data_IF_852796701807
#
_entry.id   IF_852796701807
#
_cell.length_a   1.000
_cell.length_b   1.000
_cell.length_c   1.000
_cell.angle_alpha   90.00
_cell.angle_beta   90.00
_cell.angle_gamma   90.00
#
_symmetry.space_group_name_H-M   'P 1'
#
loop_
_entity.id
_entity.type
_entity.pdbx_description
1 polymer ?
#
# COMPACT_ATOMS: atom_id res chain seq x y z
N UNK A 1 -5.88 -5.64 -26.26
CA UNK A 1 -4.73 -4.40 -26.08
C UNK A 1 -4.52 -5.18 -25.21
N UNK A 2 -3.02 -5.41 -25.90
CA UNK A 2 -1.61 -5.94 -24.97
C UNK A 2 -1.49 -4.94 -24.16
N UNK A 3 -1.99 -4.69 -22.86
CA UNK A 3 -0.80 -3.71 -21.80
C UNK A 3 0.38 -3.80 -21.83
N UNK A 4 0.99 -2.87 -22.54
CA UNK A 4 2.63 -2.43 -22.79
C UNK A 4 3.43 -2.45 -21.11
N UNK A 5 3.75 -3.74 -20.39
CA UNK A 5 3.96 -3.74 -19.11
C UNK A 5 6.04 -2.73 -19.17
N UNK A 6 5.15 -1.78 -18.60
CA UNK A 6 5.97 -0.70 -18.45
C UNK A 6 7.00 -1.16 -17.30
N UNK A 7 8.27 -0.62 -17.76
CA UNK A 7 9.67 -0.95 -16.43
C UNK A 7 9.42 -1.11 -15.13
N UNK A 8 9.24 -2.44 -14.49
CA UNK A 8 9.59 -2.32 -13.09
C UNK A 8 10.65 -1.41 -12.27
N UNK A 9 10.27 -1.38 -11.07
CA UNK A 9 11.32 0.08 -10.58
C UNK A 9 12.66 -0.48 -10.66
N UNK A 10 12.97 -1.86 -10.42
CA UNK A 10 14.05 -2.42 -10.78
C UNK A 10 14.95 -2.31 -11.94
N UNK A 11 14.16 -2.40 -13.40
CA UNK A 11 14.58 -1.96 -14.77
C UNK A 11 14.86 -0.36 -14.94
N UNK A 12 13.83 0.21 -13.35
CA UNK A 12 14.05 1.93 -14.09
C UNK A 12 15.17 2.20 -13.04
N UNK A 13 15.78 2.13 -12.17
CA UNK A 13 17.48 1.70 -12.13
C UNK A 13 18.11 0.93 -12.73
N UNK A 14 18.15 0.05 -13.16
CA UNK A 14 19.26 -0.67 -14.19
C UNK A 14 19.18 0.29 -15.23
N UNK A 15 18.69 0.77 -15.63
CA UNK A 15 18.22 1.90 -17.04
C UNK A 15 19.06 3.14 -16.54
N UNK A 16 18.46 3.63 -15.15
CA UNK A 16 19.21 5.00 -15.06
C UNK A 16 21.09 4.77 -14.73
N UNK A 17 21.56 3.24 -14.37
CA UNK A 17 22.95 3.16 -14.22
C UNK A 17 23.29 3.12 -15.15
N UNK A 18 22.64 2.54 -16.48
CA UNK A 18 22.92 2.41 -17.82
C UNK A 18 23.52 3.53 -18.64
N UNK A 19 22.18 4.29 -18.03
CA UNK A 19 22.63 5.93 -18.34
C UNK A 19 23.83 6.61 -17.97
N UNK A 20 23.92 6.16 -16.36
CA UNK A 20 25.18 6.89 -16.41
C UNK A 20 26.38 6.30 -16.54
N UNK A 21 26.35 4.78 -16.80
CA UNK A 21 27.84 4.25 -17.44
C UNK A 21 27.96 4.94 -18.95
N UNK A 22 26.54 4.88 -19.72
CA UNK A 22 26.88 5.45 -21.35
C UNK A 22 27.28 6.70 -20.69
N UNK A 23 26.78 8.28 -20.39
CA UNK A 23 27.40 9.22 -20.01
C UNK A 23 28.92 9.11 -19.40
N UNK A 24 29.26 8.76 -18.77
CA UNK A 24 30.48 8.50 -18.06
C UNK A 24 31.53 7.89 -19.31
N UNK A 25 31.23 7.12 -19.92
CA UNK A 25 31.67 6.57 -20.93
C UNK A 25 32.49 7.27 -21.85
N UNK A 26 31.21 8.13 -22.26
CA UNK A 26 31.61 9.16 -23.32
C UNK A 26 32.38 10.27 -23.16
N UNK A 27 32.08 10.92 -21.33
CA UNK A 27 32.91 11.18 -20.71
C UNK A 27 34.50 10.82 -20.93
N UNK A 28 34.73 10.16 -20.42
CA UNK A 28 35.98 9.30 -20.57
C UNK A 28 37.04 8.85 -21.76
N UNK A 29 35.94 8.95 -23.14
CA UNK A 29 36.29 8.78 -24.18
C UNK A 29 37.16 9.66 -24.65
N UNK A 30 36.17 11.06 -24.45
CA UNK A 30 36.39 12.50 -24.97
C UNK A 30 37.77 13.08 -24.22
N UNK A 31 37.60 12.76 -23.07
CA UNK A 31 38.97 13.38 -22.47
C UNK A 31 39.93 12.68 -22.52
N UNK A 32 40.06 10.76 -22.33
CA UNK A 32 41.03 10.58 -22.84
C UNK A 32 41.77 10.94 -24.73
N UNK A 33 40.57 11.04 -25.30
CA UNK A 33 41.54 10.95 -26.57
C UNK A 33 42.58 12.55 -26.80
N UNK A 34 41.28 13.31 -25.89
CA UNK A 34 41.31 15.10 -26.01
C UNK A 34 42.67 15.24 -25.03
N UNK A 35 42.31 14.45 -24.38
CA UNK A 35 43.93 14.85 -23.00
C UNK A 35 45.31 14.42 -23.70
N UNK A 36 45.09 12.81 -24.10
CA UNK A 36 46.52 12.63 -24.79
C UNK A 36 47.03 12.79 -25.88
N UNK A 37 46.10 13.65 -26.87
CA UNK A 37 46.28 14.70 -28.03
C UNK A 37 46.86 15.83 -27.39
N UNK A 38 46.63 16.30 -25.94
CA UNK A 38 47.16 17.66 -25.74
C UNK A 38 48.41 17.57 -25.27
N UNK A 39 48.43 16.38 -24.22
CA UNK A 39 49.77 15.84 -23.77
C UNK A 39 50.51 15.05 -24.40
N UNK A 40 50.42 14.49 -25.74
CA UNK A 40 51.17 14.23 -26.71
C UNK A 40 51.91 15.30 -27.29
N UNK A 41 51.10 16.45 -28.03
CA UNK A 41 51.34 17.66 -28.34
C UNK A 41 52.49 18.28 -27.79
N UNK A 42 52.40 18.59 -26.72
CA UNK A 42 53.03 19.39 -25.29
C UNK A 42 54.79 18.24 -24.99
N UNK A 43 54.97 16.81 -25.23
CA UNK A 43 55.22 16.55 -25.51
C UNK A 43 56.55 16.53 -26.22
N UNK A 44 56.03 16.68 -27.47
CA UNK A 44 56.76 17.38 -28.53
C UNK A 44 57.39 18.10 -29.10
N UNK A 45 56.75 18.98 -28.61
CA UNK A 45 56.75 20.52 -29.07
C UNK A 45 57.54 21.17 -27.81
N UNK A 46 57.78 20.63 -26.75
CA UNK A 46 58.35 21.31 -25.29
C UNK A 46 59.41 20.58 -25.33
N UNK A 47 60.52 21.67 -24.61
CA UNK A 47 61.97 20.34 -24.01
C UNK A 47 61.56 19.68 -23.19
N UNK A 48 60.12 19.32 -22.34
CA UNK A 48 60.05 18.69 -20.85
C UNK A 48 60.73 17.87 -20.84
N UNK A 49 60.66 16.69 -21.96
CA UNK A 49 61.50 15.10 -21.61
C UNK A 49 63.01 15.48 -21.55
N UNK A 50 63.54 16.65 -22.54
CA UNK A 50 65.15 17.41 -22.40
C UNK A 50 65.16 18.00 -20.62
N UNK A 51 63.93 18.68 -20.22
CA UNK A 51 64.59 19.24 -19.00
C UNK A 51 64.58 17.92 -17.36
N UNK A 52 63.33 17.15 -18.02
CA UNK A 52 63.56 16.39 -16.99
C UNK A 52 64.51 15.37 -17.05
N UNK A 53 64.97 14.87 -17.95
CA UNK A 53 66.35 14.19 -18.06
C UNK A 53 67.62 14.39 -17.92
N UNK A 54 67.82 15.84 -18.00
CA UNK A 54 68.95 17.00 -17.49
C UNK A 54 69.16 16.34 -16.37
N UNK A 55 68.83 16.15 -14.92
CA UNK A 55 69.68 16.04 -13.76
C UNK A 55 70.19 14.66 -13.49
N UNK A 56 69.85 13.47 -14.26
CA UNK A 56 70.46 12.32 -14.43
C UNK A 56 71.53 12.21 -15.67
N UNK A 57 72.01 13.37 -16.30
CA UNK A 57 73.23 13.37 -17.17
C UNK A 57 74.30 14.62 -16.48
N UNK A 58 73.53 15.33 -16.03
CA UNK A 58 74.43 16.01 -14.58
C UNK A 58 75.42 14.76 -13.48
N UNK A 59 74.16 13.88 -13.25
CA UNK A 59 74.51 12.97 -12.10
C UNK A 59 75.71 11.74 -12.60
N UNK A 60 75.10 11.83 -13.72
CA UNK A 60 76.55 10.65 -14.70
C UNK A 60 77.66 11.67 -15.06
N UNK A 61 77.75 12.94 -15.39
CA UNK A 61 78.81 13.37 -15.44
C UNK A 61 79.60 13.71 -14.29
N UNK A 62 78.76 13.84 -13.53
CA UNK A 62 79.96 13.56 -11.35
C UNK A 62 80.16 12.41 -11.23
N UNK A 63 79.53 11.30 -11.94
CA UNK A 63 79.99 9.80 -11.43
C UNK A 63 81.32 9.49 -12.41
N UNK A 64 81.25 9.94 -14.08
CA UNK A 64 82.18 10.01 -14.74
C UNK A 64 83.58 10.66 -14.42
N UNK A 65 83.18 12.06 -13.83
CA UNK A 65 84.60 12.63 -13.27
C UNK A 65 84.91 12.10 -12.14
N UNK A 66 84.26 11.60 -11.02
CA UNK A 66 84.96 10.86 -9.82
C UNK A 66 85.31 9.41 -9.88
N UNK A 67 85.03 8.71 -10.95
CA UNK A 67 85.44 7.31 -11.23
C UNK A 67 86.32 7.04 -12.12
N UNK A 68 86.57 7.93 -12.59
CA UNK A 68 87.45 7.87 -14.28
C UNK A 68 87.22 6.98 -15.06
N UNK A 69 85.92 7.33 -15.69
CA UNK A 69 85.13 6.34 -16.62
C UNK A 69 85.06 6.74 -17.99
N UNK A 70 85.29 6.13 -18.98
CA UNK A 70 85.86 6.18 -20.29
C UNK A 70 84.18 5.88 -21.16
N UNK A 71 83.70 6.54 -21.72
CA UNK A 71 83.20 6.25 -22.85
C UNK A 71 82.75 4.76 -22.98
N UNK A 72 83.83 3.94 -23.21
CA UNK A 72 83.75 2.72 -23.52
C UNK A 72 83.58 1.71 -22.19
N UNK A 73 83.41 2.13 -20.96
CA UNK A 73 83.12 1.34 -19.94
C UNK A 73 82.52 0.73 -19.99
N UNK A 74 81.79 -0.50 -20.27
CA UNK A 74 80.85 -0.64 -20.73
C UNK A 74 80.09 -1.42 -18.94
N UNK A 75 80.61 -2.04 -18.10
CA UNK A 75 80.69 -2.78 -17.17
C UNK A 75 80.59 -1.57 -16.12
N UNK A 76 81.15 -0.38 -15.81
CA UNK A 76 80.89 0.60 -14.97
C UNK A 76 79.66 1.10 -15.33
N UNK A 77 79.04 1.79 -16.89
CA UNK A 77 78.03 2.20 -17.04
C UNK A 77 76.88 1.50 -17.11
N UNK A 78 76.66 0.45 -17.18
CA UNK A 78 75.48 -0.20 -16.90
C UNK A 78 75.58 -0.37 -15.38
N UNK A 79 76.50 -0.74 -14.19
CA UNK A 79 76.19 -0.93 -13.23
C UNK A 79 75.65 0.64 -12.39
N UNK A 80 76.18 1.69 -13.10
CA UNK A 80 75.48 2.97 -12.86
C UNK A 80 74.18 3.15 -13.23
N UNK A 81 73.62 2.94 -14.16
CA UNK A 81 72.11 3.03 -14.95
C UNK A 81 71.93 2.16 -14.37
N UNK A 82 71.82 1.06 -13.82
CA UNK A 82 70.67 -0.31 -12.99
C UNK A 82 70.68 0.31 -11.68
N UNK A 83 71.91 1.22 -10.96
CA UNK A 83 71.56 1.57 -10.03
C UNK A 83 70.36 2.68 -9.75
N UNK A 84 70.44 3.93 -10.42
CA UNK A 84 69.57 4.80 -10.90
C UNK A 84 68.12 4.33 -11.71
N UNK A 85 68.21 3.33 -11.87
CA UNK A 85 67.01 2.78 -12.35
C UNK A 85 66.29 3.04 -13.88
N UNK A 86 67.50 3.69 -14.48
CA UNK A 86 67.40 4.21 -15.82
C UNK A 86 66.88 3.33 -16.79
N UNK A 87 65.88 3.04 -17.77
CA UNK A 87 65.49 2.22 -18.16
C UNK A 87 66.00 2.24 -19.94
N UNK A 88 66.59 3.58 -20.69
CA UNK A 88 67.42 3.07 -21.48
C UNK A 88 68.55 3.99 -21.66
N UNK A 89 69.78 4.02 -21.98
CA UNK A 89 70.28 4.82 -21.45
C UNK A 89 71.61 4.28 -22.62
N UNK A 90 72.13 5.32 -23.35
CA UNK A 90 73.03 5.20 -24.63
C UNK A 90 74.37 6.11 -24.49
N UNK A 91 75.47 5.95 -24.86
CA UNK A 91 76.60 6.68 -25.22
C UNK A 91 77.07 6.66 -26.92
N UNK A 92 76.69 8.02 -26.94
CA UNK A 92 77.73 7.21 -29.08
C UNK A 92 78.53 8.40 -29.04
N UNK A 93 79.69 8.64 -29.78
CA UNK A 93 80.34 9.62 -30.48
C UNK A 93 80.90 9.55 -31.76
N UNK A 94 80.65 10.82 -32.92
CA UNK A 94 80.46 10.42 -33.96
C UNK A 94 79.55 9.70 -34.57
N UNK A 95 78.18 9.51 -34.49
CA UNK A 95 77.31 8.69 -34.59
C UNK A 95 77.43 7.50 -34.33
N UNK A 96 78.16 6.63 -34.00
CA UNK A 96 78.91 5.87 -33.47
C UNK A 96 78.25 5.27 -31.93
N UNK A 97 77.08 4.62 -31.95
CA UNK A 97 76.42 3.78 -29.99
C UNK A 97 78.50 3.59 -29.89
N UNK A 98 78.63 3.50 -28.46
CA UNK A 98 79.77 2.95 -27.74
C UNK A 98 79.28 2.05 -26.69
N UNK A 99 77.97 2.58 -26.03
CA UNK A 99 77.65 2.27 -25.00
C UNK A 99 76.19 1.58 -25.08
N UNK A 100 75.07 1.00 -25.01
CA UNK A 100 73.91 0.95 -25.18
C UNK A 100 73.59 -0.29 -23.56
N UNK A 101 72.67 0.41 -22.56
CA UNK A 101 72.25 -0.64 -21.79
C UNK A 101 71.25 -1.70 -21.90
N UNK A 102 71.16 -2.68 -23.36
CA UNK A 102 69.99 -3.23 -23.74
C UNK A 102 70.81 -4.18 -23.90
N UNK A 103 72.16 -3.69 -25.31
CA UNK A 103 73.06 -4.58 -25.87
C UNK A 103 74.03 -4.20 -25.35
N UNK A 104 74.78 -5.22 -24.87
CA UNK A 104 76.41 -4.90 -23.76
C UNK A 104 77.54 -5.46 -24.12
N UNK A 105 77.31 -6.32 -25.58
CA UNK A 105 78.80 -6.43 -26.91
C UNK A 105 78.98 -5.71 -27.65
N UNK A 106 80.36 -5.09 -27.63
CA UNK A 106 80.61 -4.00 -28.60
C UNK A 106 80.61 -4.45 -29.68
N UNK A 107 80.61 -6.10 -29.63
CA UNK A 107 81.06 -6.70 -31.40
C UNK A 107 79.56 -6.88 -31.79
N UNK A 108 78.53 -6.63 -31.71
CA UNK A 108 76.87 -6.34 -31.71
C UNK A 108 76.68 -5.19 -32.30
N UNK A 109 77.49 -3.96 -32.28
CA UNK A 109 77.14 -2.82 -32.32
C UNK A 109 77.51 -2.73 -33.68
N UNK A 110 77.13 -3.43 -35.24
CA UNK A 110 76.93 -3.02 -36.64
C UNK A 110 77.28 -1.62 -36.05
N UNK A 111 77.30 -0.67 -37.63
CA UNK A 111 77.31 0.55 -37.91
C UNK A 111 75.79 0.40 -38.44
N UNK A 112 74.78 0.05 -37.79
CA UNK A 112 73.09 0.28 -37.89
C UNK A 112 72.67 1.47 -38.61
N UNK A 113 72.99 2.15 -39.50
CA UNK A 113 72.04 3.20 -40.11
C UNK A 113 70.62 3.24 -39.45
N UNK A 114 70.44 3.46 -38.04
CA UNK A 114 69.17 3.15 -37.48
C UNK A 114 68.54 3.73 -37.43
N UNK A 115 67.34 3.88 -37.74
CA UNK A 115 66.40 5.28 -37.68
C UNK A 115 66.12 5.68 -36.58
N UNK A 116 66.29 4.91 -35.24
CA UNK A 116 66.40 5.72 -33.60
C UNK A 116 67.12 6.95 -33.56
N UNK A 117 68.66 6.70 -34.35
CA UNK A 117 69.35 8.21 -33.82
C UNK A 117 68.48 9.33 -34.59
N UNK A 118 67.59 9.34 -35.74
CA UNK A 118 67.32 10.49 -35.68
C UNK A 118 65.94 10.82 -35.22
N UNK A 119 65.45 9.41 -33.98
CA UNK A 119 64.39 10.60 -33.30
C UNK A 119 64.66 10.79 -32.01
N UNK A 120 66.02 10.13 -31.64
CA UNK A 120 66.80 10.88 -30.20
C UNK A 120 67.97 11.50 -30.19
N UNK A 121 68.35 12.53 -31.31
CA UNK A 121 69.41 13.34 -31.49
C UNK A 121 69.27 14.65 -31.01
N UNK A 122 67.38 14.88 -30.93
CA UNK A 122 66.73 16.06 -30.50
C UNK A 122 67.36 16.04 -28.59
N UNK A 123 67.27 14.94 -28.49
CA UNK A 123 67.41 14.30 -26.79
C UNK A 123 68.95 14.56 -25.89
N UNK A 124 70.20 14.34 -26.98
CA UNK A 124 71.28 13.58 -26.72
C UNK A 124 72.18 15.04 -26.10
N UNK A 125 72.72 15.01 -25.12
CA UNK A 125 73.27 15.97 -24.13
C UNK A 125 74.91 15.26 -24.19
N UNK A 126 75.67 16.57 -24.19
CA UNK A 126 77.64 16.05 -24.39
C UNK A 126 77.37 15.82 -22.91
N UNK A 127 78.22 14.68 -22.74
CA UNK A 127 79.46 14.36 -21.46
C UNK A 127 80.77 14.24 -21.37
N UNK A 128 81.42 14.70 -20.82
CA UNK A 128 83.31 14.73 -21.06
C UNK A 128 83.69 13.05 -20.07
N UNK A 129 83.97 12.62 -20.86
CA UNK A 129 84.46 11.44 -20.41
C UNK A 129 86.06 11.49 -20.32
N UNK A 130 86.56 10.52 -19.60
CA UNK A 130 88.15 9.93 -19.67
C UNK A 130 88.98 10.04 -21.13
N UNK A 131 88.08 9.65 -22.01
CA UNK A 131 88.72 9.18 -23.23
C UNK A 131 88.18 10.09 -24.14
N UNK A 132 87.22 11.49 -24.07
CA UNK A 132 86.90 12.54 -24.95
C UNK A 132 85.91 12.43 -24.60
N UNK A 133 84.82 13.07 -25.21
CA UNK A 133 83.81 14.33 -24.82
C UNK A 133 82.87 13.13 -25.82
N UNK A 134 81.43 12.45 -25.57
CA UNK A 134 80.59 11.85 -26.01
C UNK A 134 79.45 12.60 -25.65
N UNK A 135 78.41 11.82 -26.79
CA UNK A 135 76.79 12.35 -26.46
C UNK A 135 76.37 11.12 -26.17
N UNK A 136 75.26 11.25 -25.19
CA UNK A 136 74.42 10.50 -23.84
C UNK A 136 72.84 10.93 -23.93
N UNK A 137 72.58 9.69 -24.25
CA UNK A 137 70.69 9.71 -24.18
C UNK A 137 70.12 8.70 -23.09
N UNK A 138 69.63 9.52 -22.30
CA UNK A 138 69.19 8.56 -20.93
C UNK A 138 67.71 8.83 -21.05
N UNK A 139 67.07 7.84 -20.90
CA UNK A 139 65.20 7.97 -20.92
C UNK A 139 64.78 6.75 -19.64
N UNK A 140 64.23 7.75 -18.83
CA UNK A 140 64.15 7.19 -17.54
C UNK A 140 62.64 7.11 -17.24
N UNK A 141 61.52 7.01 -17.95
CA UNK A 141 59.98 6.54 -18.63
C UNK A 141 59.07 7.57 -17.74
N UNK A 142 60.10 8.64 -17.46
CA UNK A 142 58.45 10.33 -16.97
C UNK A 142 57.58 10.38 -17.58
N UNK A 143 57.18 9.60 -18.82
CA UNK A 143 55.87 10.30 -19.31
C UNK A 143 54.90 9.17 -19.07
N UNK A 144 55.65 7.95 -18.42
CA UNK A 144 54.79 6.73 -18.38
C UNK A 144 53.81 7.04 -16.71
N UNK A 145 54.68 7.66 -15.75
CA UNK A 145 54.19 7.85 -14.63
C UNK A 145 52.73 8.83 -14.63
N UNK A 146 52.98 10.32 -15.85
CA UNK A 146 52.43 11.04 -16.06
C UNK A 146 50.96 10.30 -16.14
N UNK A 147 51.26 10.09 -17.61
CA UNK A 147 49.94 9.28 -18.32
C UNK A 147 49.30 8.04 -16.83
N UNK A 148 49.97 7.53 -16.12
CA UNK A 148 49.17 6.87 -15.38
C UNK A 148 48.53 7.73 -14.54
N UNK A 149 49.03 8.74 -13.92
CA UNK A 149 48.12 10.02 -12.86
C UNK A 149 46.86 10.53 -14.05
N UNK A 150 47.18 10.72 -15.43
CA UNK A 150 46.18 11.42 -15.80
C UNK A 150 45.08 10.33 -16.15
N UNK A 151 45.49 8.96 -16.41
CA UNK A 151 44.20 7.82 -16.75
C UNK A 151 43.62 7.40 -15.62
N UNK A 152 44.17 7.63 -14.52
CA UNK A 152 43.77 7.04 -13.10
C UNK A 152 42.72 8.81 -12.65
N UNK A 153 43.02 10.24 -13.16
CA UNK A 153 42.06 11.05 -12.58
C UNK A 153 40.68 11.04 -13.78
N UNK A 154 41.39 10.89 -14.89
CA UNK A 154 39.59 10.71 -16.01
C UNK A 154 38.99 9.80 -15.71
N UNK A 155 39.22 8.59 -15.03
CA UNK A 155 38.95 6.92 -14.69
C UNK A 155 37.85 7.85 -13.25
N UNK A 156 38.25 8.29 -12.13
CA UNK A 156 37.52 8.60 -11.29
C UNK A 156 36.39 10.18 -11.76
N UNK A 157 37.12 11.06 -12.52
CA UNK A 157 35.87 11.97 -13.19
C UNK A 157 34.93 11.11 -13.69
N UNK A 158 34.93 10.22 -14.70
CA UNK A 158 33.85 9.67 -15.52
C UNK A 158 33.06 8.96 -14.33
N UNK A 159 33.79 7.98 -13.19
CA UNK A 159 33.27 7.14 -12.22
C UNK A 159 32.16 8.38 -11.41
N UNK A 160 33.08 9.51 -11.03
CA UNK A 160 31.90 10.70 -10.11
C UNK A 160 30.41 10.58 -10.96
N UNK A 161 30.69 11.48 -12.60
CA UNK A 161 30.10 11.32 -13.32
C UNK A 161 28.80 10.49 -13.36
N UNK A 162 29.07 9.15 -13.75
CA UNK A 162 27.89 7.93 -13.30
C UNK A 162 27.18 8.01 -12.47
N UNK A 163 27.97 8.30 -10.92
CA UNK A 163 27.73 8.47 -9.42
C UNK A 163 26.47 9.33 -9.41
N UNK A 164 27.32 10.66 -10.00
CA UNK A 164 26.01 12.19 -9.90
C UNK A 164 24.74 11.34 -10.54
N UNK A 165 24.48 11.12 -12.12
CA UNK A 165 23.65 10.77 -12.85
C UNK A 165 22.56 9.53 -12.16
N UNK A 166 23.21 8.84 -12.07
CA UNK A 166 22.40 7.51 -10.91
C UNK A 166 21.49 8.19 -9.58
N UNK A 167 22.58 9.43 -8.66
CA UNK A 167 21.47 9.58 -7.47
C UNK A 167 20.78 10.59 -7.54
N UNK A 168 21.05 11.60 -9.11
CA UNK A 168 20.30 12.65 -9.36
C UNK A 168 18.64 11.73 -9.89
N UNK A 169 18.75 10.57 -10.32
CA UNK A 169 17.90 10.08 -10.85
C UNK A 169 16.84 9.30 -9.84
N UNK A 170 17.60 8.74 -8.86
CA UNK A 170 17.18 7.71 -7.76
C UNK A 170 16.33 9.20 -6.86
N UNK A 171 17.05 10.10 -6.30
CA UNK A 171 16.02 11.35 -5.66
C UNK A 171 14.63 11.98 -6.46
N UNK A 172 14.20 11.22 -7.36
CA UNK A 172 12.73 11.47 -7.80
C UNK A 172 11.83 10.68 -6.85
N UNK A 173 12.32 9.13 -7.15
CA UNK A 173 11.58 7.36 -6.63
C UNK A 173 11.43 8.34 -5.16
N UNK A 174 12.30 8.50 -4.86
CA UNK A 174 12.88 8.72 -3.04
C UNK A 174 11.89 9.86 -2.73
N UNK A 175 11.86 10.91 -2.96
CA UNK A 175 10.61 12.21 -3.03
C UNK A 175 9.42 11.68 -3.25
N UNK A 176 8.73 10.99 -4.38
CA UNK A 176 7.19 9.94 -4.35
C UNK A 176 7.28 8.87 -3.12
N UNK A 177 8.28 8.37 -2.63
CA UNK A 177 8.27 7.34 -1.65
C UNK A 177 7.41 8.08 -0.15
N UNK A 178 8.28 9.39 0.13
CA UNK A 178 8.27 10.88 1.06
C UNK A 178 7.05 10.83 0.97
N UNK A 179 6.76 11.03 0.14
CA UNK A 179 4.90 11.80 -0.44
C UNK A 179 3.82 10.77 0.45
N UNK A 180 4.41 9.19 -0.23
CA UNK A 180 3.18 8.07 0.18
C UNK A 180 3.65 7.90 1.55
N UNK A 181 4.44 8.12 2.21
CA UNK A 181 4.70 8.30 4.03
C UNK A 181 3.86 9.41 4.05
N UNK A 182 3.87 10.87 3.92
CA UNK A 182 3.00 12.06 4.70
C UNK A 182 1.42 11.48 4.36
N UNK A 183 1.17 10.96 3.15
CA UNK A 183 -0.30 10.58 3.20
C UNK A 183 -0.52 9.71 4.20
N UNK A 184 0.06 8.44 4.46
CA UNK A 184 -0.51 7.76 5.74
C UNK A 184 -0.21 8.36 6.87
N UNK A 185 0.79 8.72 6.97
CA UNK A 185 0.73 9.88 8.60
C UNK A 185 -0.45 10.85 9.04
N UNK A 186 -0.61 11.17 7.78
CA UNK A 186 -2.07 12.65 7.48
C UNK A 186 -3.28 11.41 7.82
N UNK A 187 -3.89 9.94 7.16
CA UNK A 187 -4.29 8.71 7.38
C UNK A 187 -4.61 8.85 8.68
N UNK A 188 -3.24 8.10 9.38
CA UNK A 188 -3.24 7.73 11.08
C UNK A 188 -3.17 8.83 11.73
N UNK A 189 -3.45 10.31 11.03
CA UNK A 189 -3.73 11.86 12.21
C UNK A 189 -5.34 11.44 12.33
N UNK A 190 -6.26 10.84 11.43
CA UNK A 190 -7.82 11.17 11.10
C UNK A 190 -7.90 12.19 9.66
N UNK A 191 -7.18 12.43 9.04
CA UNK A 191 -7.55 12.97 7.97
C UNK A 191 -7.42 12.33 7.03
N UNK A 192 -8.85 12.08 6.55
CA UNK A 192 -9.38 10.81 5.36
C UNK A 192 -8.91 11.75 4.03
N UNK A 193 -8.92 13.04 3.91
CA UNK A 193 -9.10 13.90 2.75
C UNK A 193 -7.24 14.03 1.88
N UNK A 194 -6.61 13.02 2.34
CA UNK A 194 -5.20 12.74 1.61
C UNK A 194 -5.64 12.52 0.26
N UNK A 195 -4.75 13.51 -0.62
CA UNK A 195 -4.80 12.57 -2.26
C UNK A 195 -4.10 11.82 -2.37
N UNK A 196 -4.19 11.05 -2.13
CA UNK A 196 -2.76 9.80 -2.95
C UNK A 196 -2.99 9.77 -4.08
N UNK A 197 -1.63 10.32 -4.67
CA UNK A 197 -1.71 11.11 -6.16
C UNK A 197 -1.02 9.43 -6.75
N UNK A 198 -1.79 8.76 -7.68
CA UNK A 198 -1.16 7.87 -8.62
C UNK A 198 -0.35 7.63 -9.69
N UNK A 199 1.00 7.50 -9.30
CA UNK A 199 2.15 7.84 -10.19
C UNK A 199 2.88 6.50 -10.86
N UNK A 200 2.94 6.18 -11.93
CA UNK A 200 3.16 5.40 -12.47
C UNK A 200 2.51 3.83 -12.78
N UNK A 201 3.04 2.89 -13.36
CA UNK A 201 2.29 1.65 -13.37
C UNK A 201 3.10 -0.02 -12.67
N UNK A 202 3.94 0.65 -11.94
CA UNK A 202 5.25 0.25 -11.37
C UNK A 202 5.25 -0.02 -10.17
N UNK A 203 5.74 -0.85 -9.06
CA UNK A 203 5.66 -1.17 -7.65
C UNK A 203 5.04 -0.15 -7.01
N UNK A 204 5.81 0.88 -6.92
CA UNK A 204 5.48 1.97 -6.07
C UNK A 204 4.19 2.72 -6.60
N UNK A 205 3.38 2.84 -8.14
CA UNK A 205 2.07 3.18 -8.58
C UNK A 205 0.58 2.10 -7.72
N UNK A 206 1.77 0.75 -7.46
CA UNK A 206 0.83 -0.52 -7.23
C UNK A 206 0.44 -0.30 -5.44
N UNK A 207 1.51 0.16 -5.06
CA UNK A 207 1.48 0.39 -3.45
C UNK A 207 0.81 1.76 -3.47
N UNK A 208 0.66 2.70 -4.22
CA UNK A 208 -0.05 3.81 -4.12
C UNK A 208 -1.48 3.52 -4.19
N UNK A 209 -1.66 2.47 -5.23
CA UNK A 209 -3.47 1.76 -5.35
C UNK A 209 -3.67 1.56 -3.96
N UNK A 210 -2.70 0.44 -3.30
CA UNK A 210 -3.44 -0.18 -2.39
C UNK A 210 -3.39 0.62 -0.96
N UNK A 211 -2.38 1.61 -1.14
CA UNK A 211 -2.96 2.34 0.27
C UNK A 211 -3.94 3.53 -0.18
N UNK A 212 -4.71 3.77 -1.18
CA UNK A 212 -5.64 4.66 -1.56
C UNK A 212 -7.33 3.38 -1.63
N UNK A 213 -7.28 2.12 -1.84
CA UNK A 213 -8.05 1.17 -1.62
C UNK A 213 -8.18 1.24 0.28
N UNK A 214 -7.06 1.09 0.93
CA UNK A 214 -6.88 1.03 2.39
C UNK A 214 -7.37 1.96 2.85
N UNK A 215 -7.36 3.44 2.43
CA UNK A 215 -8.14 4.60 2.48
C UNK A 215 -9.50 4.76 2.54
N UNK A 216 -9.81 4.12 1.33
CA UNK A 216 -11.30 4.24 1.02
C UNK A 216 -12.16 3.43 2.45
N UNK A 217 -11.69 1.99 2.27
CA UNK A 217 -12.25 1.12 3.05
C UNK A 217 -12.20 1.62 4.78
N UNK A 218 -11.37 2.70 5.19
CA UNK A 218 -11.47 2.73 6.73
C UNK A 218 -12.37 3.93 6.53
N UNK A 219 -12.55 4.85 5.74
CA UNK A 219 -13.02 6.27 5.24
C UNK A 219 -14.88 5.38 5.35
N UNK A 220 -15.24 4.10 4.86
CA UNK A 220 -16.56 3.59 4.68
C UNK A 220 -16.58 3.22 6.20
N UNK A 221 -15.78 2.43 7.21
CA UNK A 221 -15.66 1.73 8.04
C UNK A 221 -16.38 2.68 9.05
N UNK A 222 -15.76 3.87 9.29
CA UNK A 222 -15.85 5.05 10.16
C UNK A 222 -17.44 5.19 10.06
N UNK A 223 -17.57 5.96 8.62
CA UNK A 223 -19.49 6.71 7.98
C UNK A 223 -20.01 5.41 8.68
N UNK A 224 -20.00 4.28 8.85
CA UNK A 224 -20.63 2.81 9.32
C UNK A 224 -20.84 2.68 10.50
N UNK A 225 -19.76 3.02 11.30
CA UNK A 225 -19.72 3.01 12.80
C UNK A 225 -20.40 4.05 13.38
N UNK A 226 -20.04 5.22 12.91
CA UNK A 226 -20.66 6.74 13.13
C UNK A 226 -22.21 6.33 13.17
N UNK A 227 -22.97 5.95 11.98
CA UNK A 227 -24.09 5.78 11.51
C UNK A 227 -24.58 4.81 12.74
N UNK A 228 -24.11 3.62 12.96
CA UNK A 228 -24.49 2.40 13.72
C UNK A 228 -24.33 3.18 15.19
N UNK A 229 -23.83 4.30 15.70
CA UNK A 229 -23.63 4.61 16.51
C UNK A 229 -24.95 5.86 17.25
N UNK A 230 -24.78 6.78 16.20
CA UNK A 230 -26.42 7.50 15.93
C UNK A 230 -27.57 6.53 16.26
N UNK A 231 -27.37 5.04 15.11
CA UNK A 231 -29.02 4.83 15.68
C UNK A 231 -29.03 4.13 16.74
N UNK A 232 -27.99 3.57 17.60
CA UNK A 232 -28.37 3.03 18.79
C UNK A 232 -28.60 4.45 19.97
N UNK A 233 -27.63 5.13 19.66
CA UNK A 233 -28.32 6.78 20.98
C UNK A 233 -30.00 6.74 20.34
N UNK A 234 -30.68 7.11 19.50
CA UNK A 234 -31.76 7.12 18.60
C UNK A 234 -32.36 6.51 19.63
N UNK A 235 -32.17 4.98 19.58
CA UNK A 235 -33.04 3.83 20.22
C UNK A 235 -33.06 4.40 21.97
N UNK A 236 -32.15 4.23 22.40
CA UNK A 236 -31.90 4.10 23.71
C UNK A 236 -32.54 5.51 23.82
N UNK A 237 -32.64 6.95 23.56
CA UNK A 237 -33.36 7.71 23.82
C UNK A 237 -35.20 7.75 23.63
N UNK A 238 -35.49 7.32 22.38
CA UNK A 238 -36.59 6.88 22.24
C UNK A 238 -37.53 5.49 23.49
N UNK A 239 -36.52 4.95 23.68
CA UNK A 239 -36.79 3.48 24.79
C UNK A 239 -36.89 4.26 26.28
N UNK A 240 -36.05 5.14 26.78
CA UNK A 240 -35.87 6.39 27.93
C UNK A 240 -36.74 7.18 27.98
N UNK A 241 -37.82 7.71 27.10
CA UNK A 241 -38.92 8.02 27.04
C UNK A 241 -40.29 7.06 27.42
N UNK A 242 -40.20 5.88 26.32
CA UNK A 242 -41.52 5.27 26.30
C UNK A 242 -41.50 4.28 27.49
N UNK A 243 -40.53 3.78 28.51
CA UNK A 243 -39.92 3.73 29.54
C UNK A 243 -40.92 4.70 30.81
N UNK A 244 -40.69 5.72 30.55
CA UNK A 244 -40.94 6.83 31.86
C UNK A 244 -42.50 7.44 31.48
N UNK A 245 -43.30 7.41 30.51
CA UNK A 245 -44.57 7.44 30.52
C UNK A 245 -45.56 5.87 31.52
N UNK A 246 -45.16 4.81 30.85
CA UNK A 246 -46.43 3.27 31.86
C UNK A 246 -45.33 3.58 33.16
N UNK A 247 -44.45 3.99 34.12
CA UNK A 247 -43.41 4.39 34.97
C UNK A 247 -44.49 4.94 35.52
N UNK A 248 -44.17 6.69 34.97
CA UNK A 248 -45.15 7.50 35.86
C UNK A 248 -46.78 7.51 36.09
N UNK A 249 -47.55 6.31 35.19
CA UNK A 249 -48.61 6.20 35.48
C UNK A 249 -48.92 5.12 36.52
N UNK A 250 -48.03 3.97 36.47
CA UNK A 250 -47.75 3.06 37.21
C UNK A 250 -47.88 3.49 38.73
N UNK A 251 -46.63 4.03 39.03
CA UNK A 251 -46.60 4.80 40.38
C UNK A 251 -47.43 5.97 40.74
N UNK A 252 -48.24 6.40 39.40
CA UNK A 252 -49.54 7.31 39.70
C UNK A 252 -50.18 6.33 40.54
N UNK A 253 -51.29 5.64 39.87
CA UNK A 253 -51.81 4.56 40.33
C UNK A 253 -51.51 3.80 41.93
N UNK A 254 -50.81 3.40 41.63
CA UNK A 254 -50.27 2.64 43.23
C UNK A 254 -50.22 4.12 44.19
N UNK A 255 -49.99 5.00 44.25
CA UNK A 255 -49.86 6.23 45.07
C UNK A 255 -51.16 6.38 45.50
N UNK A 256 -52.49 6.20 44.09
CA UNK A 256 -53.53 6.42 44.71
C UNK A 256 -54.50 5.23 45.41
N UNK A 257 -53.92 3.75 45.65
CA UNK A 257 -53.97 2.86 45.89
C UNK A 257 -53.78 3.21 47.54
N UNK A 258 -52.21 3.58 47.91
CA UNK A 258 -52.13 3.41 48.61
C UNK A 258 -52.96 4.40 49.88
N UNK A 259 -53.14 5.60 49.07
CA UNK A 259 -54.35 6.73 50.00
C UNK A 259 -55.23 6.61 49.99
N UNK A 260 -56.45 5.32 49.21
CA UNK A 260 -57.51 5.14 49.25
C UNK A 260 -58.04 3.79 50.07
N UNK A 261 -56.92 3.29 51.02
CA UNK A 261 -57.26 1.97 51.80
C UNK A 261 -58.18 1.93 52.80
N UNK A 262 -59.33 2.32 52.46
CA UNK A 262 -60.64 2.06 53.45
C UNK A 262 -62.10 1.75 53.05
N UNK A 263 -62.21 1.71 51.80
CA UNK A 263 -63.06 1.20 50.99
C UNK A 263 -62.33 0.07 49.74
N UNK A 264 -63.18 -1.47 49.77
CA UNK A 264 -63.18 -2.37 48.69
C UNK A 264 -63.43 -1.96 47.32
N UNK A 265 -63.15 -0.77 46.76
CA UNK A 265 -63.11 -1.08 45.81
C UNK A 265 -61.81 -0.53 44.40
N UNK A 266 -60.85 -0.73 44.82
CA UNK A 266 -59.27 -0.99 44.69
C UNK A 266 -59.00 -1.76 43.86
N UNK A 267 -59.45 -2.66 43.03
CA UNK A 267 -58.50 -4.11 42.50
C UNK A 267 -58.81 -3.41 40.66
N UNK A 268 -59.56 -2.34 40.54
CA UNK A 268 -59.23 -1.55 39.34
C UNK A 268 -58.13 -1.15 39.42
N UNK A 269 -57.17 0.07 39.95
CA UNK A 269 -56.15 0.47 40.13
C UNK A 269 -55.13 -0.35 40.24
N UNK A 270 -54.86 -1.24 41.10
CA UNK A 270 -53.98 -2.52 41.17
C UNK A 270 -54.46 -3.47 39.90
N UNK A 271 -55.16 -3.63 38.84
CA UNK A 271 -55.09 -3.96 37.88
C UNK A 271 -54.59 -3.04 36.73
N UNK A 272 -55.04 -1.89 37.02
CA UNK A 272 -54.18 -1.03 35.80
C UNK A 272 -52.37 -0.87 36.46
N UNK A 273 -52.01 -0.88 37.26
CA UNK A 273 -50.93 -0.81 37.88
C UNK A 273 -50.56 -2.25 37.08
N UNK A 274 -51.10 -3.73 37.53
CA UNK A 274 -49.92 -4.59 36.53
C UNK A 274 -50.23 -4.28 35.56
N UNK A 275 -51.24 -4.14 34.46
CA UNK A 275 -51.23 -3.95 32.95
C UNK A 275 -49.81 -2.92 32.96
N UNK A 276 -49.80 -1.85 33.46
CA UNK A 276 -48.25 -0.85 33.41
C UNK A 276 -46.80 -1.40 33.69
N UNK A 277 -47.18 -2.46 34.32
CA UNK A 277 -45.87 -3.34 34.66
C UNK A 277 -45.27 -4.37 33.67
N UNK A 278 -46.51 -4.57 33.13
CA UNK A 278 -46.25 -5.54 31.98
C UNK A 278 -46.03 -4.93 30.71
N UNK A 279 -46.11 -3.71 30.92
CA UNK A 279 -46.28 -2.98 29.49
C UNK A 279 -44.77 -2.32 29.47
N UNK A 280 -43.99 -2.11 30.83
CA UNK A 280 -42.64 -1.73 30.84
C UNK A 280 -41.73 -3.25 30.47
N UNK A 281 -42.57 -4.45 31.04
CA UNK A 281 -41.57 -5.53 31.01
C UNK A 281 -41.21 -5.60 28.88
N UNK A 282 -42.53 -5.81 28.66
CA UNK A 282 -42.20 -6.06 27.17
C UNK A 282 -41.46 -5.15 26.71
N UNK A 283 -41.68 -3.42 26.86
CA UNK A 283 -40.18 -2.88 25.63
C UNK A 283 -39.41 -3.19 26.44
N UNK A 284 -39.27 -3.36 27.87
CA UNK A 284 -37.41 -3.90 28.45
C UNK A 284 -37.00 -5.12 27.55
N UNK A 285 -38.19 -6.41 27.36
CA UNK A 285 -37.92 -7.32 26.27
C UNK A 285 -37.36 -7.33 25.41
N UNK A 286 -38.18 -6.49 23.69
CA UNK A 286 -37.70 -5.75 23.06
C UNK A 286 -36.60 -5.01 22.80
N UNK A 287 -36.20 -4.02 23.63
CA UNK A 287 -34.73 -3.85 23.52
C UNK A 287 -33.80 -4.74 23.99
N UNK A 288 -33.90 -5.75 25.08
CA UNK A 288 -32.67 -6.62 24.89
C UNK A 288 -32.38 -7.64 23.39
N UNK A 289 -33.78 -8.09 22.98
CA UNK A 289 -33.85 -8.35 21.46
C UNK A 289 -33.15 -7.40 20.58
N UNK A 290 -33.15 -6.32 20.74
CA UNK A 290 -32.56 -5.43 19.69
C UNK A 290 -30.96 -5.59 19.56
N UNK A 291 -30.57 -5.34 21.25
CA UNK A 291 -28.88 -5.69 21.45
C UNK A 291 -28.43 -6.72 21.28
N UNK A 292 -29.14 -8.05 21.45
CA UNK A 292 -28.69 -9.48 20.98
C UNK A 292 -28.63 -9.02 19.94
N UNK A 293 -29.65 -9.09 18.47
CA UNK A 293 -29.69 -9.28 17.00
C UNK A 293 -28.53 -8.32 16.92
N UNK A 294 -28.01 -7.19 17.41
CA UNK A 294 -27.21 -6.32 17.03
C UNK A 294 -25.68 -6.79 17.25
N UNK A 295 -25.51 -7.77 18.32
CA UNK A 295 -24.29 -8.01 18.71
C UNK A 295 -23.90 -9.49 18.28
N UNK A 296 -24.88 -9.75 17.42
CA UNK A 296 -24.47 -11.46 16.47
C UNK A 296 -24.15 -10.68 15.03
N UNK A 297 -22.57 -11.08 15.21
CA UNK A 297 -21.71 -10.53 13.94
C UNK A 297 -22.11 -11.51 12.78
N UNK A 298 -23.06 -12.66 13.04
CA UNK A 298 -23.57 -14.00 11.96
C UNK A 298 -24.31 -15.29 13.06
N UNK A 299 -25.30 -15.04 12.64
CA UNK A 299 -26.25 -16.18 13.61
C UNK A 299 -25.95 -17.41 12.06
N UNK A 300 -25.66 -18.56 13.14
CA UNK A 300 -26.09 -19.71 12.32
C UNK A 300 -27.17 -20.12 12.08
N UNK A 301 -27.55 -20.26 10.49
CA UNK A 301 -29.22 -20.52 9.87
C UNK A 301 -29.55 -22.07 10.15
N UNK A 302 -30.78 -22.51 10.32
CA UNK A 302 -30.68 -23.77 10.41
C UNK A 302 -30.71 -24.58 8.80
N UNK A 303 -30.40 -25.80 8.89
CA UNK A 303 -30.39 -26.25 7.48
C UNK A 303 -31.61 -26.04 6.32
N UNK A 304 -31.46 -25.78 5.06
CA UNK A 304 -32.60 -25.26 4.00
C UNK A 304 -33.79 -26.36 4.58
N UNK A 305 -35.10 -26.00 5.17
CA UNK A 305 -36.24 -26.77 4.71
C UNK A 305 -37.14 -26.41 3.61
N UNK A 306 -38.36 -27.29 3.66
CA UNK A 306 -39.28 -26.49 3.05
C UNK A 306 -39.86 -25.74 3.79
N UNK A 307 -41.02 -24.78 3.00
CA UNK A 307 -41.34 -23.44 3.80
C UNK A 307 -42.69 -24.08 5.26
N UNK A 308 -43.20 -25.05 4.55
CA UNK A 308 -44.22 -25.83 5.53
C UNK A 308 -43.75 -26.23 6.78
N UNK A 309 -42.79 -26.68 6.46
CA UNK A 309 -41.58 -27.26 7.76
C UNK A 309 -41.26 -26.26 8.79
N UNK A 310 -40.64 -24.89 7.96
CA UNK A 310 -40.08 -23.90 8.29
C UNK A 310 -40.41 -22.68 8.97
N UNK A 311 -41.87 -22.48 8.67
CA UNK A 311 -42.66 -21.56 8.83
C UNK A 311 -44.22 -21.81 9.04
N UNK A 312 -44.93 -23.35 9.24
CA UNK A 312 -46.14 -23.90 9.21
C UNK A 312 -46.20 -23.91 10.48
N UNK A 313 -46.13 -24.44 11.24
CA UNK A 313 -46.01 -24.35 12.95
C UNK A 313 -46.51 -22.98 13.33
N UNK A 314 -45.18 -22.30 13.59
CA UNK A 314 -45.54 -20.52 13.28
C UNK A 314 -47.06 -20.04 12.95
N UNK A 315 -46.96 -20.14 11.37
CA UNK A 315 -48.26 -19.51 11.06
C UNK A 315 -49.65 -20.07 11.73
N UNK A 316 -49.81 -21.12 12.33
CA UNK A 316 -50.76 -22.06 12.46
C UNK A 316 -51.13 -21.34 13.94
N UNK A 317 -50.02 -21.75 14.62
CA UNK A 317 -49.77 -20.84 15.96
C UNK A 317 -49.97 -19.77 16.12
N UNK A 318 -49.64 -18.99 15.23
CA UNK A 318 -50.19 -17.29 14.69
C UNK A 318 -51.86 -17.11 15.03
N UNK A 319 -52.12 -17.91 13.45
CA UNK A 319 -53.92 -17.91 13.49
C UNK A 319 -54.05 -18.47 14.96
N UNK A 320 -54.09 -19.64 15.62
CA UNK A 320 -54.76 -19.64 16.83
C UNK A 320 -54.94 -18.71 17.90
N UNK A 321 -53.36 -18.24 17.88
CA UNK A 321 -53.44 -16.92 18.95
C UNK A 321 -54.50 -15.79 19.01
N UNK A 322 -54.52 -15.57 17.64
CA UNK A 322 -55.38 -14.16 17.11
C UNK A 322 -56.77 -14.72 17.08
N UNK A 323 -56.99 -15.73 16.93
CA UNK A 323 -58.60 -16.25 16.81
C UNK A 323 -59.36 -16.15 18.19
N UNK A 324 -58.25 -16.39 19.31
CA UNK A 324 -58.56 -16.86 20.57
C UNK A 324 -58.48 -15.51 20.91
N UNK A 325 -58.27 -14.07 20.45
CA UNK A 325 -58.68 -13.16 20.95
C UNK A 325 -59.59 -12.32 20.26
N UNK A 326 -60.70 -12.70 19.62
CA UNK A 326 -61.67 -12.87 18.76
C UNK A 326 -61.72 -12.02 17.37
N UNK A 327 -60.23 -12.93 16.72
CA UNK A 327 -60.75 -12.00 15.51
C UNK A 327 -60.74 -13.30 14.17
N UNK A 328 -61.57 -12.76 13.23
CA UNK A 328 -61.58 -13.70 12.20
C UNK A 328 -60.20 -13.64 11.20
N UNK A 329 -59.41 -15.65 11.01
CA UNK A 329 -58.83 -15.08 9.89
C UNK A 329 -58.95 -16.26 8.76
N UNK A 330 -58.62 -15.21 7.31
CA UNK A 330 -59.27 -15.75 6.24
C UNK A 330 -57.48 -16.17 5.76
N UNK A 331 -57.26 -17.22 5.13
CA UNK A 331 -56.10 -17.97 4.78
C UNK A 331 -56.63 -17.70 3.39
N UNK A 332 -55.30 -16.96 2.54
CA UNK A 332 -55.70 -17.21 1.17
C UNK A 332 -53.80 -17.62 -0.22
N UNK A 333 -54.57 -18.27 -0.90
CA UNK A 333 -53.03 -18.75 -1.75
C UNK A 333 -52.19 -19.55 -1.33
N UNK A 334 -52.48 -19.79 -0.28
CA UNK A 334 -51.31 -20.83 1.35
C UNK A 334 -50.93 -22.22 0.57
N UNK A 335 -49.89 -22.53 -0.42
CA UNK A 335 -49.41 -23.36 -1.27
C UNK A 335 -47.85 -22.92 -1.33
N UNK A 336 -47.71 -24.59 -0.20
CA UNK A 336 -46.22 -24.68 0.45
C UNK A 336 -45.40 -25.00 -1.04
N UNK A 337 -45.59 -25.41 -1.77
CA UNK A 337 -44.72 -25.77 -2.33
C UNK A 337 -43.30 -26.48 -2.44
N UNK A 338 -42.42 -26.60 -3.18
CA UNK A 338 -41.24 -27.60 -3.42
C UNK A 338 -39.91 -26.84 -2.49
N UNK A 339 -40.29 -25.22 -2.65
CA UNK A 339 -39.24 -23.92 -2.75
C UNK A 339 -38.88 -24.41 -1.17
N UNK A 340 -37.22 -24.30 -0.89
CA UNK A 340 -36.86 -24.62 0.62
C UNK A 340 -36.28 -22.77 1.07
N UNK A 341 -36.46 -22.63 2.54
CA UNK A 341 -35.64 -21.79 3.01
C UNK A 341 -34.86 -21.87 3.91
N UNK A 342 -33.87 -20.77 4.02
CA UNK A 342 -33.15 -20.64 5.11
C UNK A 342 -33.81 -19.95 6.27
N UNK A 343 -33.91 -20.34 7.74
CA UNK A 343 -34.57 -19.45 8.70
C UNK A 343 -33.73 -20.08 9.67
N UNK A 344 -33.68 -18.61 10.81
CA UNK A 344 -33.52 -19.10 12.39
C UNK A 344 -34.77 -19.01 13.09
N UNK A 345 -35.27 -20.64 13.65
CA UNK A 345 -36.52 -20.95 14.38
C UNK A 345 -36.74 -20.30 15.17
N UNK A 346 -35.82 -19.66 15.89
CA UNK A 346 -36.20 -18.69 17.13
C UNK A 346 -36.23 -17.00 16.84
N UNK A 347 -35.80 -16.49 15.22
CA UNK A 347 -36.43 -15.64 15.22
C UNK A 347 -38.09 -15.28 14.62
N UNK A 348 -37.94 -16.43 13.74
CA UNK A 348 -39.35 -16.61 13.47
C UNK A 348 -40.55 -16.54 14.74
N UNK A 349 -40.33 -17.41 15.75
CA UNK A 349 -41.25 -17.29 16.77
C UNK A 349 -41.22 -15.56 17.61
N UNK A 350 -40.32 -15.09 17.56
CA UNK A 350 -39.81 -13.62 18.15
C UNK A 350 -40.75 -12.71 16.63
N UNK A 351 -40.80 -13.30 15.69
CA UNK A 351 -41.38 -12.63 14.67
C UNK A 351 -43.01 -12.60 14.86
N UNK A 352 -43.33 -13.52 15.13
CA UNK A 352 -44.72 -13.98 15.03
C UNK A 352 -45.12 -13.19 16.33
N UNK A 353 -44.32 -13.41 17.50
CA UNK A 353 -45.38 -12.87 18.75
C UNK A 353 -45.53 -11.03 18.37
N UNK A 354 -44.25 -10.36 17.92
CA UNK A 354 -44.39 -9.13 17.39
C UNK A 354 -45.83 -8.69 16.30
N UNK A 355 -45.69 -9.58 15.36
CA UNK A 355 -46.66 -9.66 14.68
C UNK A 355 -48.28 -9.56 15.53
N UNK A 356 -48.34 -10.86 16.20
CA UNK A 356 -49.57 -10.48 16.92
C UNK A 356 -49.69 -9.29 18.12
N UNK A 357 -48.61 -8.92 18.84
CA UNK A 357 -48.84 -7.66 19.28
C UNK A 357 -48.93 -6.37 18.53
N UNK A 358 -48.79 -6.51 17.42
CA UNK A 358 -49.30 -5.29 16.43
C UNK A 358 -50.93 -5.65 16.21
N UNK A 359 -51.08 -7.03 15.82
CA UNK A 359 -52.39 -6.78 15.71
C UNK A 359 -53.35 -6.29 16.35
N UNK A 360 -53.33 -7.02 18.14
CA UNK A 360 -53.74 -6.59 19.15
C UNK A 360 -54.25 -4.79 19.81
N UNK A 361 -53.30 -4.06 19.31
CA UNK A 361 -52.95 -2.71 19.13
C UNK A 361 -53.61 -1.85 18.21
N UNK A 362 -53.53 -2.25 16.92
CA UNK A 362 -53.78 -1.44 15.78
C UNK A 362 -55.04 -2.46 15.04
N UNK A 363 -55.17 -3.53 14.90
CA UNK A 363 -55.93 -4.49 13.83
C UNK A 363 -57.88 -3.67 14.36
N UNK A 364 -58.66 -4.16 13.18
CA UNK A 364 -59.95 -3.24 13.48
C UNK A 364 -60.44 -4.85 13.79
N UNK A 365 -60.98 -5.10 14.59
CA UNK A 365 -61.95 -6.14 15.02
C UNK A 365 -63.18 -7.10 14.02
N UNK A 366 -64.08 -5.92 13.53
CA UNK A 366 -64.86 -5.99 12.52
C UNK A 366 -64.39 -6.56 10.59
N UNK A 367 -62.78 -5.99 11.03
CA UNK A 367 -62.37 -6.94 9.60
C UNK A 367 -61.40 -8.30 9.91
N UNK A 368 -61.77 -8.87 9.06
CA UNK A 368 -60.74 -9.99 8.89
C UNK A 368 -59.10 -10.12 9.02
N UNK A 369 -58.33 -10.97 9.17
CA UNK A 369 -57.17 -11.09 8.81
C UNK A 369 -56.82 -11.89 8.09
N UNK A 370 -56.40 -11.04 6.79
CA UNK A 370 -56.08 -11.59 6.00
C UNK A 370 -54.55 -12.38 5.89
N UNK A 371 -54.19 -13.42 5.57
CA UNK A 371 -52.98 -14.27 5.89
C UNK A 371 -52.42 -14.72 4.74
N UNK A 372 -51.84 -14.06 3.72
CA UNK A 372 -51.33 -14.58 1.91
C UNK A 372 -50.06 -15.09 2.17
N UNK A 373 -50.22 -16.46 1.10
CA UNK A 373 -48.82 -16.53 0.57
C UNK A 373 -48.59 -16.77 -0.91
N UNK A 374 -47.62 -15.48 -1.21
CA UNK A 374 -47.50 -15.79 -2.72
C UNK A 374 -45.98 -15.92 -3.11
N UNK A 375 -45.78 -16.68 -4.12
CA UNK A 375 -44.44 -17.45 -4.71
C UNK A 375 -43.99 -16.83 -5.49
N UNK A 376 -43.07 -15.46 -5.89
CA UNK A 376 -42.43 -15.27 -6.74
C UNK A 376 -40.81 -16.05 -6.96
N UNK A 377 -40.30 -15.56 -8.06
CA UNK A 377 -39.66 -15.79 -8.65
C UNK A 377 -38.22 -16.57 -7.83
N UNK A 378 -37.77 -15.61 -6.73
CA UNK A 378 -36.61 -15.40 -5.96
C UNK A 378 -36.97 -15.78 -4.54
N UNK A 379 -38.40 -15.70 -3.89
CA UNK A 379 -38.60 -15.23 -2.79
C UNK A 379 -40.12 -16.24 -2.38
N UNK A 380 -40.49 -16.55 -0.99
CA UNK A 380 -41.59 -16.61 -0.69
C UNK A 380 -42.19 -15.58 0.40
N UNK A 381 -42.76 -14.71 -0.13
CA UNK A 381 -43.66 -13.62 0.44
C UNK A 381 -44.67 -14.46 1.50
N UNK A 382 -45.21 -13.96 2.33
CA UNK A 382 -46.12 -13.96 3.35
C UNK A 382 -46.50 -12.21 3.60
N UNK A 383 -48.09 -12.27 3.57
CA UNK A 383 -48.69 -11.26 3.66
C UNK A 383 -49.58 -11.43 5.15
N UNK A 384 -49.36 -10.46 6.04
CA UNK A 384 -50.10 -10.39 6.81
C UNK A 384 -50.58 -8.83 6.67
N UNK A 385 -52.35 -9.03 6.96
CA UNK A 385 -53.03 -7.58 6.27
C UNK A 385 -54.50 -7.53 7.14
N UNK A 386 -54.38 -6.29 7.98
CA UNK A 386 -56.08 -5.86 8.46
C UNK A 386 -56.16 -4.60 8.23
N UNK A 387 -57.49 -4.18 8.39
CA UNK A 387 -57.86 -2.73 8.16
C UNK A 387 -57.48 -2.14 10.32
N UNK A 388 -57.46 -0.80 9.33
CA UNK A 388 -56.97 -0.03 10.75
C UNK A 388 -58.01 0.07 11.95
N UNK A 389 -57.57 -0.49 13.00
CA UNK A 389 -59.16 -0.07 14.08
C UNK A 389 -59.42 1.90 14.09
N UNK A 390 -60.03 2.41 13.68
CA UNK A 390 -60.23 4.00 13.36
C UNK A 390 -60.61 4.64 14.73
N UNK A 391 -60.99 3.91 15.98
CA UNK A 391 -62.43 3.85 16.82
C UNK A 391 -61.36 3.80 17.94
N UNK A 392 -60.35 3.64 18.22
CA UNK A 392 -59.46 3.28 19.46
C UNK A 392 -58.16 4.68 19.07
N UNK A 393 -58.25 5.90 20.15
CA UNK A 393 -57.46 6.73 20.47
C UNK A 393 -55.86 5.77 20.02
N UNK A 394 -55.06 6.42 18.97
CA UNK A 394 -54.12 5.74 19.05
C UNK A 394 -53.18 6.01 20.10
N UNK A 395 -52.42 5.35 20.56
CA UNK A 395 -51.13 5.12 21.32
C UNK A 395 -50.46 5.14 20.12
N UNK A 396 -49.55 5.94 20.08
CA UNK A 396 -48.27 5.99 19.11
C UNK A 396 -47.49 4.71 19.50
N UNK A 397 -47.25 4.12 18.66
CA UNK A 397 -46.30 2.67 18.58
C UNK A 397 -44.75 3.07 18.88
N UNK A 398 -44.02 2.65 19.08
CA UNK A 398 -42.49 2.54 19.50
C UNK A 398 -42.03 2.54 18.30
N UNK A 399 -42.18 1.62 17.24
CA UNK A 399 -41.95 1.86 15.75
C UNK A 399 -40.74 0.53 16.21
N UNK A 400 -40.36 -0.05 17.47
CA UNK A 400 -39.23 -1.06 17.64
C UNK A 400 -39.52 -2.52 17.21
N UNK A 401 -40.52 -3.01 17.69
CA UNK A 401 -41.28 -4.02 17.22
C UNK A 401 -40.99 -4.50 15.61
N UNK A 402 -41.35 -3.46 15.11
CA UNK A 402 -41.46 -3.26 14.05
C UNK A 402 -39.88 -3.28 13.15
N UNK A 403 -38.96 -2.47 14.02
CA UNK A 403 -37.85 -2.30 13.57
C UNK A 403 -37.04 -3.45 13.70
N UNK A 404 -37.30 -4.39 15.01
CA UNK A 404 -36.75 -5.96 15.18
C UNK A 404 -37.02 -6.78 14.01
N UNK A 405 -38.26 -6.70 13.83
CA UNK A 405 -39.10 -7.87 12.44
C UNK A 405 -37.59 -7.36 11.52
N UNK A 406 -37.71 -6.32 10.96
CA UNK A 406 -36.61 -6.03 9.91
C UNK A 406 -35.26 -6.26 10.11
N UNK A 407 -34.67 -6.05 11.54
CA UNK A 407 -33.88 -6.66 11.44
C UNK A 407 -33.39 -8.20 11.71
N UNK A 408 -34.50 -9.13 12.26
CA UNK A 408 -34.43 -10.15 12.34
C UNK A 408 -34.44 -10.56 10.91
N UNK A 409 -35.73 -10.43 9.92
CA UNK A 409 -35.77 -10.68 8.40
C UNK A 409 -34.11 -10.48 8.04
N UNK A 410 -33.70 -9.10 8.25
CA UNK A 410 -32.24 -8.46 7.45
C UNK A 410 -31.26 -9.80 7.83
N UNK A 411 -31.32 -10.51 8.44
CA UNK A 411 -30.07 -11.64 9.56
C UNK A 411 -30.52 -12.55 8.68
N UNK A 412 -31.46 -13.12 8.22
CA UNK A 412 -32.01 -14.06 7.57
C UNK A 412 -31.93 -14.02 5.88
N UNK A 413 -31.14 -12.70 5.25
CA UNK A 413 -30.91 -12.99 4.19
C UNK A 413 -32.87 -12.14 3.62
N UNK A 414 -33.39 -11.80 4.48
CA UNK A 414 -35.05 -11.76 4.25
C UNK A 414 -35.18 -10.44 3.97
N UNK A 415 -36.39 -9.88 3.63
CA UNK A 415 -36.80 -8.29 3.90
C UNK A 415 -38.10 -8.01 4.31
N UNK A 416 -38.03 -7.32 5.00
CA UNK A 416 -39.79 -6.93 5.56
C UNK A 416 -40.30 -5.25 4.96
N UNK A 417 -41.39 -5.49 4.20
CA UNK A 417 -42.12 -3.95 4.17
C UNK A 417 -43.27 -3.99 4.95
N UNK A 418 -43.92 -2.75 5.35
CA UNK A 418 -44.77 -2.34 5.89
C UNK A 418 -46.17 -1.37 4.94
N UNK A 419 -46.95 -1.76 4.54
CA UNK A 419 -48.05 -1.04 3.65
C UNK A 419 -49.14 -0.31 4.86
N UNK A 420 -49.27 0.79 3.97
CA UNK A 420 -49.72 1.64 4.99
C UNK A 420 -50.73 2.80 4.29
N UNK A 421 -52.15 2.30 3.80
CA UNK A 421 -52.63 3.03 2.77
C UNK A 421 -53.71 3.20 3.20
N UNK A 422 -53.93 4.81 3.78
CA UNK A 422 -55.48 4.89 4.32
C UNK A 422 -55.87 4.20 5.17
N UNK A 423 -57.13 2.91 5.47
CA UNK A 423 -57.42 2.11 6.18
C UNK A 423 -56.42 1.16 6.27
N UNK A 424 -56.01 0.65 5.24
CA UNK A 424 -55.58 -0.47 4.64
C UNK A 424 -54.19 -0.51 5.33
N UNK A 425 -53.73 -1.99 6.26
CA UNK A 425 -52.46 -2.19 6.83
C UNK A 425 -51.87 -3.35 6.63
N UNK A 426 -50.68 -3.71 5.80
CA UNK A 426 -50.39 -4.89 5.89
C UNK A 426 -49.10 -4.89 6.08
N UNK A 427 -48.31 -5.97 6.65
CA UNK A 427 -46.87 -6.21 6.67
C UNK A 427 -46.96 -7.71 5.68
N UNK A 428 -45.09 -7.61 4.74
CA UNK A 428 -45.22 -8.70 3.91
C UNK A 428 -43.76 -8.90 4.59
N UNK A 429 -43.31 -10.20 4.38
CA UNK A 429 -42.11 -10.91 4.84
C UNK A 429 -41.68 -11.88 3.90
N UNK A 430 -40.55 -11.29 3.02
CA UNK A 430 -39.89 -12.27 1.77
C UNK A 430 -38.97 -12.90 2.62
N UNK A 431 -38.71 -14.27 2.18
CA UNK A 431 -37.70 -14.95 2.24
C UNK A 431 -36.97 -15.79 1.37
N UNK A 432 -35.98 -15.21 1.08
CA UNK A 432 -35.07 -15.91 -0.27
C UNK A 432 -34.86 -17.46 -0.03
N UNK A 433 -35.41 -17.86 -1.56
CA UNK A 433 -35.68 -19.57 -1.74
C UNK A 433 -34.08 -19.64 -1.28
N UNK A 434 -34.10 -20.50 -1.38
CA UNK A 434 -32.52 -21.06 -1.22
C UNK A 434 -32.38 -22.09 -2.66
N UNK A 435 -31.38 -21.84 -3.35
CA UNK A 435 -30.72 -22.55 -4.28
C UNK A 435 -29.64 -23.06 -4.01
N UNK A 436 -29.41 -24.38 -4.42
CA UNK A 436 -27.99 -25.33 -3.79
C UNK A 436 -26.78 -24.86 -4.47
#
# INVERSE_FOLDING_TARGET
>A
MVKVKNANLTVKMLLLLLKGILIGSIVFILLYFGGSHVLMNYYYESDYIYKAETPYVERLQKYVTENHVAATDSEKLKKWSNKQKISYFSVSRERKILFDNFYVEANLLKPVENDMLHYTWYFLQNVKFEDGDADVYIYADYEVKIKLFFIFTITAISFGICFAVFILGIRKEVKYIQKLSESIRQIEGGYWDADIEMRGNDELGNLAYGLDQMRKTLIKKEENEKKMNKNQNKLVLSMAHDLRTPLTSLITFLEIEIKKSANNENQEYIQKSYQKANQIRELTDQLFDFFLIQKQEKIELDPPANVEYALGEYLSEFCAFVEAEGYQVIVKNMEWGEAKVQVYHRYIGRIMDNLVSNIKKYADKEYPIILEMENNENTIQIVFENQKNTKKEYVKGTGIGIQNIKNMMEQMKGESEIINNGNRYAIVLSFPIYRE
#
